data_IF_628760982685
#
_entry.id   IF_628760982685
#
_cell.length_a   1.000
_cell.length_b   1.000
_cell.length_c   1.000
_cell.angle_alpha   90.00
_cell.angle_beta   90.00
_cell.angle_gamma   90.00
#
_symmetry.space_group_name_H-M   'P 1'
#
loop_
_entity.id
_entity.type
_entity.pdbx_description
1 polymer ?
#
# COMPACT_ATOMS: atom_id res chain seq x y z
N UNK A 1 -73.14 -21.67 25.29
CA UNK A 1 -73.09 -19.85 24.55
C UNK A 1 -71.87 -19.12 23.60
N UNK A 2 -72.20 -19.44 22.61
CA UNK A 2 -73.29 -18.55 21.70
C UNK A 2 -71.71 -17.29 21.42
N UNK A 3 -71.48 -17.32 20.12
CA UNK A 3 -70.59 -16.69 19.40
C UNK A 3 -71.20 -15.30 19.19
N UNK A 4 -70.59 -14.70 18.21
CA UNK A 4 -70.16 -13.75 16.19
C UNK A 4 -69.04 -13.63 16.51
N UNK A 5 -68.20 -14.10 15.54
CA UNK A 5 -69.02 -14.06 14.05
C UNK A 5 -69.15 -11.96 13.30
N UNK A 6 -67.85 -12.00 12.92
CA UNK A 6 -68.01 -10.79 11.67
C UNK A 6 -66.76 -9.49 11.76
N UNK A 7 -66.17 -9.27 10.43
CA UNK A 7 -66.59 -9.21 9.17
C UNK A 7 -65.12 -8.72 8.65
N UNK A 8 -65.23 -9.11 7.25
CA UNK A 8 -64.16 -8.83 5.94
C UNK A 8 -64.64 -7.60 5.74
N UNK A 9 -63.74 -6.79 5.36
CA UNK A 9 -63.12 -5.97 4.42
C UNK A 9 -62.12 -5.91 3.73
N UNK A 10 -62.21 -6.37 2.63
CA UNK A 10 -61.38 -6.33 1.25
C UNK A 10 -61.08 -5.59 0.76
N UNK A 11 -60.31 -4.05 1.07
CA UNK A 11 -59.99 -3.18 -0.29
C UNK A 11 -59.09 -3.53 -1.38
N UNK A 12 -59.61 -3.89 -2.38
CA UNK A 12 -58.36 -4.29 -3.40
C UNK A 12 -57.98 -3.05 -4.17
N UNK A 13 -56.94 -3.39 -4.77
CA UNK A 13 -55.85 -2.59 -6.25
C UNK A 13 -55.71 -0.83 -5.83
N UNK A 14 -55.13 -0.32 -5.95
CA UNK A 14 -53.97 0.04 -7.38
C UNK A 14 -52.18 -0.01 -7.44
N UNK A 15 -52.02 -0.72 -8.94
CA UNK A 15 -50.26 -0.51 -9.36
C UNK A 15 -49.82 0.82 -9.13
N UNK A 16 -48.57 0.97 -8.24
CA UNK A 16 -47.67 1.72 -9.02
C UNK A 16 -46.37 0.83 -9.26
N UNK A 17 -46.03 0.26 -10.61
CA UNK A 17 -45.36 -0.25 -10.74
C UNK A 17 -44.33 0.72 -11.61
N UNK A 18 -43.87 1.67 -10.47
CA UNK A 18 -42.18 2.46 -10.47
C UNK A 18 -40.54 1.22 -10.79
N UNK A 19 -40.78 1.14 -11.96
CA UNK A 19 -39.64 0.36 -12.14
C UNK A 19 -38.13 1.58 -12.13
N UNK A 20 -37.64 1.95 -10.44
CA UNK A 20 -36.82 2.43 -10.24
C UNK A 20 -35.44 1.54 -11.02
N UNK A 21 -34.75 1.96 -12.32
CA UNK A 21 -33.56 1.26 -12.46
C UNK A 21 -32.77 1.64 -11.73
N UNK A 22 -32.09 1.23 -10.24
CA UNK A 22 -30.93 0.96 -9.22
C UNK A 22 -29.74 0.20 -10.47
N UNK A 23 -28.66 1.23 -10.70
CA UNK A 23 -27.87 0.30 -11.15
C UNK A 23 -27.28 -0.40 -10.28
N UNK A 24 -27.11 -1.77 -10.80
CA UNK A 24 -26.85 -3.14 -10.26
C UNK A 24 -25.48 -2.67 -9.81
N UNK A 25 -24.97 -2.07 -8.30
CA UNK A 25 -23.86 -2.38 -7.56
C UNK A 25 -23.66 -3.66 -7.30
N UNK A 26 -22.72 -4.34 -8.56
CA UNK A 26 -22.39 -5.74 -7.60
C UNK A 26 -22.21 -5.73 -6.35
N UNK A 27 -23.10 -6.31 -5.50
CA UNK A 27 -23.50 -6.62 -4.54
C UNK A 27 -21.91 -7.43 -3.55
N UNK A 28 -21.04 -6.72 -2.72
CA UNK A 28 -20.23 -7.45 -1.71
C UNK A 28 -21.23 -8.16 -1.01
N UNK A 29 -20.89 -9.54 -0.76
CA UNK A 29 -21.59 -10.30 0.17
C UNK A 29 -21.28 -9.51 1.93
N UNK A 30 -21.90 -9.31 2.19
CA UNK A 30 -21.81 -8.46 3.69
C UNK A 30 -21.45 -8.96 4.93
N UNK A 31 -21.95 -10.53 4.56
CA UNK A 31 -21.08 -10.96 5.22
C UNK A 31 -19.73 -11.90 5.41
N UNK A 32 -19.47 -11.80 3.82
CA UNK A 32 -17.72 -11.81 3.72
C UNK A 32 -16.99 -11.09 3.84
N UNK A 33 -17.44 -9.66 4.11
CA UNK A 33 -16.56 -8.21 4.17
C UNK A 33 -16.59 -8.24 5.62
N UNK A 34 -17.60 -8.79 5.95
CA UNK A 34 -17.68 -8.58 7.86
C UNK A 34 -16.58 -9.55 7.84
N UNK A 35 -16.60 -10.81 7.81
CA UNK A 35 -15.38 -11.84 8.11
C UNK A 35 -14.08 -11.04 7.78
N UNK A 36 -13.62 -10.38 6.73
CA UNK A 36 -12.30 -10.08 6.41
C UNK A 36 -12.13 -8.72 7.35
N UNK A 37 -12.99 -7.79 7.54
CA UNK A 37 -13.08 -7.08 8.65
C UNK A 37 -12.17 -7.60 10.08
N UNK A 38 -13.08 -8.62 10.52
CA UNK A 38 -12.96 -9.54 12.00
C UNK A 38 -11.16 -9.57 11.26
N UNK A 39 -11.00 -10.41 10.68
CA UNK A 39 -9.73 -10.79 10.34
C UNK A 39 -8.24 -9.67 10.63
N UNK A 40 -8.71 -8.75 9.88
CA UNK A 40 -8.11 -7.63 9.36
C UNK A 40 -7.72 -6.73 10.92
N UNK A 41 -8.60 -6.79 12.00
CA UNK A 41 -8.76 -6.34 12.90
C UNK A 41 -8.06 -7.49 13.76
N UNK A 42 -8.52 -8.48 13.74
CA UNK A 42 -7.30 -9.60 14.69
C UNK A 42 -5.42 -9.21 14.32
N UNK A 43 -5.53 -9.33 13.34
CA UNK A 43 -4.12 -9.16 12.59
C UNK A 43 -3.46 -7.85 13.45
N UNK A 44 -4.18 -6.79 13.11
CA UNK A 44 -3.76 -5.81 13.62
C UNK A 44 -3.57 -5.82 15.12
N UNK A 45 -4.44 -6.43 16.16
CA UNK A 45 -4.43 -6.43 17.70
C UNK A 45 -3.38 -7.44 18.01
N UNK A 46 -2.88 -8.09 16.48
CA UNK A 46 -2.05 -9.34 16.85
C UNK A 46 -0.40 -8.58 17.09
N UNK A 47 -0.34 -7.93 15.99
CA UNK A 47 0.84 -6.99 15.52
C UNK A 47 1.04 -5.74 16.85
N UNK A 48 0.07 -5.18 17.26
CA UNK A 48 0.11 -4.37 18.65
C UNK A 48 0.57 -5.30 19.93
N UNK A 49 -0.09 -6.28 19.71
CA UNK A 49 0.29 -7.26 21.08
C UNK A 49 2.35 -7.58 21.07
N UNK A 50 2.57 -7.84 19.84
CA UNK A 50 4.21 -8.47 19.23
C UNK A 50 4.76 -6.68 20.17
N UNK A 51 4.46 -5.53 19.62
CA UNK A 51 5.17 -4.60 19.71
C UNK A 51 5.42 -3.76 21.42
N UNK A 52 4.21 -4.35 22.01
CA UNK A 52 3.56 -4.27 23.26
C UNK A 52 4.65 -5.05 23.82
N UNK A 53 5.24 -6.74 23.67
CA UNK A 53 5.99 -7.06 24.13
C UNK A 53 7.52 -7.11 24.05
N UNK A 54 7.69 -6.83 22.45
CA UNK A 54 9.05 -6.25 22.22
C UNK A 54 9.19 -5.01 23.78
N UNK A 55 8.34 -3.69 23.58
CA UNK A 55 8.67 -2.60 24.69
C UNK A 55 9.08 -2.99 25.95
N UNK A 56 8.38 -4.44 26.45
CA UNK A 56 8.52 -4.56 27.81
C UNK A 56 9.82 -5.53 27.89
N UNK A 57 9.73 -6.56 26.92
CA UNK A 57 11.50 -6.76 26.69
C UNK A 57 12.47 -6.15 26.86
N UNK A 58 12.16 -5.01 25.86
CA UNK A 58 13.85 -3.94 25.52
C UNK A 58 13.51 -3.28 27.55
N UNK A 59 12.37 -3.13 27.64
CA UNK A 59 12.60 -1.97 29.28
C UNK A 59 14.00 -3.42 30.20
N UNK A 60 13.41 -4.91 29.87
CA UNK A 60 13.90 -5.97 30.83
C UNK A 60 15.27 -5.90 30.30
N UNK A 61 15.41 -5.93 28.96
CA UNK A 61 17.19 -6.32 28.56
C UNK A 61 17.77 -4.92 29.42
N UNK A 62 17.23 -3.65 29.64
CA UNK A 62 18.14 -2.92 29.95
C UNK A 62 18.66 -2.86 31.83
N UNK A 63 18.19 -4.15 32.37
CA UNK A 63 18.52 -4.19 33.50
C UNK A 63 19.04 -5.31 33.75
N UNK A 64 20.25 -5.75 32.84
CA UNK A 64 20.72 -6.72 32.42
C UNK A 64 22.14 -6.45 32.08
N UNK A 65 23.29 -7.01 32.61
CA UNK A 65 24.90 -6.65 31.88
C UNK A 65 24.91 -6.92 30.19
N UNK A 66 24.19 -7.44 29.67
CA UNK A 66 24.46 -7.86 28.69
C UNK A 66 23.53 -7.12 27.65
N UNK A 67 23.39 -6.06 27.84
CA UNK A 67 21.78 -4.90 26.90
C UNK A 67 22.54 -5.06 25.45
N UNK A 68 23.23 -5.04 24.90
CA UNK A 68 23.31 -4.72 23.52
C UNK A 68 22.90 -6.12 23.29
N UNK A 69 23.35 -8.00 23.20
CA UNK A 69 23.33 -9.19 23.04
C UNK A 69 21.62 -9.79 23.02
N UNK A 70 21.07 -8.70 24.50
CA UNK A 70 19.93 -8.93 24.83
C UNK A 70 18.79 -8.13 24.19
N UNK A 71 19.09 -6.90 23.19
CA UNK A 71 18.29 -6.17 22.33
C UNK A 71 18.34 -6.23 21.09
N UNK A 72 19.38 -7.17 20.95
CA UNK A 72 19.31 -7.90 19.34
C UNK A 72 18.83 -8.90 19.48
N UNK A 73 18.61 -9.92 20.41
CA UNK A 73 17.58 -11.19 20.44
C UNK A 73 16.24 -10.58 20.47
N UNK A 74 16.06 -9.69 21.38
CA UNK A 74 14.24 -9.13 20.72
C UNK A 74 13.88 -8.78 20.40
N UNK A 75 15.07 -8.02 19.62
CA UNK A 75 14.18 -7.25 18.53
C UNK A 75 14.27 -8.26 17.19
N UNK A 76 15.19 -9.60 17.32
CA UNK A 76 15.04 -10.42 16.13
C UNK A 76 13.77 -11.26 15.88
N UNK A 77 13.24 -11.65 17.51
CA UNK A 77 12.28 -12.40 17.84
C UNK A 77 11.19 -11.74 17.41
N UNK A 78 10.97 -10.87 17.60
CA UNK A 78 9.59 -9.22 17.29
C UNK A 78 9.78 -9.14 15.78
N UNK A 79 10.85 -9.05 15.03
CA UNK A 79 10.42 -9.09 13.82
C UNK A 79 9.79 -10.77 12.89
N UNK A 80 10.65 -11.83 13.51
CA UNK A 80 10.42 -12.59 12.92
C UNK A 80 8.85 -13.15 13.17
N UNK A 81 8.19 -12.83 14.13
CA UNK A 81 7.09 -12.61 14.39
C UNK A 81 6.01 -12.02 13.68
N UNK A 82 6.28 -11.02 13.84
CA UNK A 82 5.68 -9.66 13.09
C UNK A 82 5.98 -10.38 11.36
N UNK A 83 6.73 -10.87 10.76
CA UNK A 83 7.06 -10.94 9.38
C UNK A 83 5.71 -12.00 8.83
N UNK A 84 5.62 -13.27 10.19
CA UNK A 84 4.42 -14.26 10.14
C UNK A 84 3.15 -13.52 9.81
N UNK A 85 2.88 -12.48 10.35
CA UNK A 85 1.90 -11.74 10.55
C UNK A 85 1.62 -10.83 9.75
N UNK A 86 2.67 -10.13 8.28
CA UNK A 86 2.34 -9.59 7.55
C UNK A 86 1.94 -10.44 6.30
N UNK A 87 3.00 -11.51 6.23
CA UNK A 87 2.61 -12.44 5.38
C UNK A 87 1.36 -13.23 4.95
N UNK A 88 0.37 -13.14 6.11
CA UNK A 88 -0.80 -13.30 6.47
C UNK A 88 -1.55 -12.17 6.01
N UNK A 89 -1.66 -10.49 6.24
CA UNK A 89 -1.90 -9.59 5.97
C UNK A 89 -2.55 -9.80 4.16
N UNK A 90 -0.92 -9.81 3.87
CA UNK A 90 -0.50 -10.34 2.20
C UNK A 90 -1.32 -10.66 1.75
N UNK A 91 -1.08 -12.24 2.10
CA UNK A 91 -2.26 -13.28 1.27
C UNK A 91 -4.08 -12.54 1.43
N UNK A 92 -4.09 -12.66 2.56
CA UNK A 92 -5.78 -11.60 2.73
C UNK A 92 -5.46 -10.20 2.20
N UNK A 93 -4.61 -9.48 1.68
CA UNK A 93 -4.84 -8.33 0.46
C UNK A 93 -4.92 -8.79 -1.01
N UNK A 94 -4.33 -9.91 -1.20
CA UNK A 94 -4.15 -10.57 -2.66
C UNK A 94 -5.14 -11.28 -3.07
N UNK A 95 -5.72 -12.01 -1.92
CA UNK A 95 -7.62 -12.90 -2.00
C UNK A 95 -8.38 -11.44 -2.68
N UNK A 96 -8.68 -10.56 -1.86
CA UNK A 96 -9.29 -9.04 -2.13
C UNK A 96 -9.23 -8.92 -3.34
N UNK A 97 -7.56 -8.44 -3.57
CA UNK A 97 -7.29 -8.08 -5.26
C UNK A 97 -7.65 -8.92 -6.50
N UNK A 98 -7.72 -10.16 -6.18
CA UNK A 98 -8.43 -11.40 -6.85
C UNK A 98 -9.90 -11.09 -7.17
N UNK A 99 -10.65 -11.30 -5.96
CA UNK A 99 -11.79 -11.71 -6.05
C UNK A 99 -12.56 -9.86 -6.86
N UNK A 100 -11.78 -8.43 -6.29
CA UNK A 100 -12.48 -7.62 -7.17
C UNK A 100 -11.87 -7.51 -8.59
N UNK A 101 -11.00 -8.15 -8.87
CA UNK A 101 -10.59 -8.28 -10.24
C UNK A 101 -11.63 -9.11 -11.10
N UNK A 102 -12.07 -10.61 -10.50
CA UNK A 102 -13.12 -11.22 -10.88
C UNK A 102 -14.21 -10.74 -11.24
N UNK A 103 -14.95 -9.55 -9.38
CA UNK A 103 -16.15 -9.02 -10.17
C UNK A 103 -16.02 -8.05 -10.86
N UNK A 104 -15.03 -7.31 -11.52
CA UNK A 104 -14.51 -6.69 -12.46
C UNK A 104 -14.59 -6.83 -13.88
N UNK A 105 -14.06 -8.56 -13.70
CA UNK A 105 -14.60 -9.18 -14.99
C UNK A 105 -15.95 -9.71 -15.18
N UNK A 106 -16.79 -9.95 -14.36
CA UNK A 106 -18.08 -10.19 -14.56
C UNK A 106 -18.80 -9.23 -14.41
N UNK A 107 -18.72 -8.34 -14.37
CA UNK A 107 -19.74 -6.78 -15.07
C UNK A 107 -19.00 -6.31 -16.37
N UNK A 108 -17.95 -6.85 -16.21
CA UNK A 108 -17.53 -6.24 -18.17
C UNK A 108 -18.32 -7.55 -18.83
N UNK A 109 -18.10 -8.92 -18.84
CA UNK A 109 -18.79 -9.54 -19.68
C UNK A 109 -20.39 -9.71 -19.64
N UNK A 110 -21.14 -9.28 -18.69
CA UNK A 110 -22.46 -8.49 -18.27
C UNK A 110 -22.71 -8.15 -19.05
N UNK A 111 -22.24 -6.94 -18.91
CA UNK A 111 -22.05 -5.61 -20.27
C UNK A 111 -21.85 -6.17 -21.36
N UNK A 112 -21.27 -6.72 -22.08
CA UNK A 112 -20.94 -7.83 -23.35
C UNK A 112 -22.30 -8.35 -23.76
N UNK A 113 -23.04 -9.14 -22.46
CA UNK A 113 -24.15 -10.34 -22.78
C UNK A 113 -25.10 -9.68 -23.35
N UNK A 114 -25.25 -8.50 -22.11
CA UNK A 114 -26.53 -7.25 -22.41
C UNK A 114 -26.00 -6.99 -24.11
N UNK A 115 -27.42 -7.07 -25.00
CA UNK A 115 -26.90 -6.52 -26.13
C UNK A 115 -26.38 -5.19 -25.79
N UNK A 116 -25.10 -5.09 -26.80
CA UNK A 116 -24.68 -3.85 -27.17
C UNK A 116 -25.78 -3.48 -28.09
N UNK A 117 -26.93 -2.48 -27.91
CA UNK A 117 -27.32 -1.95 -28.34
C UNK A 117 -26.81 -1.21 -29.91
N UNK A 118 -26.15 -1.46 -30.43
CA UNK A 118 -25.45 -1.42 -31.74
C UNK A 118 -26.16 0.08 -31.70
N UNK A 119 -24.89 1.01 -31.39
CA UNK A 119 -24.95 2.57 -31.57
C UNK A 119 -23.75 1.75 -33.31
N UNK A 120 -24.59 1.30 -33.58
CA UNK A 120 -24.43 1.67 -35.81
C UNK A 120 -24.22 3.25 -35.39
N UNK A 121 -23.20 3.99 -35.37
CA UNK A 121 -23.45 5.01 -36.47
C UNK A 121 -24.29 5.36 -37.38
N UNK A 122 -25.68 4.92 -37.06
CA UNK A 122 -26.91 4.63 -38.29
C UNK A 122 -26.51 5.68 -39.11
N UNK A 123 -25.94 5.78 -40.25
CA UNK A 123 -25.63 6.37 -41.66
C UNK A 123 -27.06 5.68 -42.38
N UNK A 124 -28.12 6.66 -41.85
CA UNK A 124 -29.17 6.24 -41.83
C UNK A 124 -30.89 6.87 -41.27
N UNK A 125 -30.59 7.71 -40.65
CA UNK A 125 -32.11 8.23 -39.56
C UNK A 125 -31.67 9.40 -38.64
N UNK A 126 -31.54 11.31 -39.05
CA UNK A 126 -31.42 11.45 -38.04
C UNK A 126 -32.11 11.52 -37.23
N UNK A 127 -32.45 10.94 -36.28
CA UNK A 127 -33.10 10.43 -34.69
C UNK A 127 -33.44 12.75 -34.40
N UNK A 128 -33.95 12.81 -34.66
CA UNK A 128 -34.23 14.79 -34.52
C UNK A 128 -34.15 15.01 -32.74
N UNK A 129 -32.37 14.90 -32.97
CA UNK A 129 -32.05 15.61 -31.43
C UNK A 129 -32.44 17.43 -31.69
N UNK A 130 -32.85 17.13 -30.34
CA UNK A 130 -33.26 19.19 -30.40
C UNK A 130 -32.30 19.76 -30.79
N UNK A 131 -32.01 21.20 -30.84
CA UNK A 131 -30.69 21.71 -31.28
C UNK A 131 -30.50 21.56 -29.63
N UNK A 132 -30.92 21.66 -28.07
CA UNK A 132 -31.11 21.52 -26.83
C UNK A 132 -29.86 20.53 -26.73
N UNK A 133 -30.23 19.05 -27.02
CA UNK A 133 -29.35 17.73 -26.82
C UNK A 133 -28.01 17.68 -27.46
N UNK A 134 -27.87 18.64 -29.15
CA UNK A 134 -26.44 19.02 -29.58
C UNK A 134 -25.88 20.03 -28.76
N UNK A 135 -26.30 20.93 -28.17
CA UNK A 135 -25.78 21.80 -27.45
C UNK A 135 -25.24 21.33 -26.01
N UNK A 136 -25.80 20.46 -25.91
CA UNK A 136 -25.44 20.17 -23.89
C UNK A 136 -24.54 18.64 -24.31
N UNK A 137 -24.70 17.96 -25.70
CA UNK A 137 -23.07 16.89 -25.57
C UNK A 137 -22.03 17.58 -26.14
N UNK A 138 -22.12 18.93 -26.58
CA UNK A 138 -20.67 19.84 -26.95
C UNK A 138 -20.26 20.29 -25.60
N UNK A 139 -21.51 20.65 -24.74
CA UNK A 139 -20.77 21.25 -23.79
C UNK A 139 -20.22 20.63 -22.73
N UNK A 140 -20.54 19.14 -22.47
CA UNK A 140 -20.04 17.63 -22.06
C UNK A 140 -18.79 17.20 -22.58
N UNK A 141 -18.43 17.41 -23.98
CA UNK A 141 -17.41 16.97 -24.68
C UNK A 141 -16.58 18.51 -23.86
N UNK A 142 -16.57 19.52 -24.25
CA UNK A 142 -16.10 20.57 -23.86
C UNK A 142 -15.51 20.28 -22.39
N UNK A 143 -16.21 20.22 -21.85
CA UNK A 143 -15.88 20.47 -20.01
C UNK A 143 -15.15 18.66 -19.76
N UNK A 144 -15.10 17.80 -20.40
CA UNK A 144 -14.55 16.33 -20.58
C UNK A 144 -13.00 16.77 -20.88
N UNK A 145 -13.08 17.56 -22.19
CA UNK A 145 -11.84 17.98 -23.12
C UNK A 145 -10.92 18.81 -21.57
N UNK A 146 -11.55 19.58 -20.84
CA UNK A 146 -11.01 20.37 -19.85
C UNK A 146 -10.41 19.82 -19.09
N UNK A 147 -11.20 18.74 -18.63
CA UNK A 147 -10.60 17.91 -17.24
C UNK A 147 -9.75 16.83 -17.59
N UNK A 148 -9.47 16.81 -19.16
CA UNK A 148 -8.38 15.89 -19.46
C UNK A 148 -6.95 16.85 -19.78
N UNK A 149 -7.37 17.95 -20.58
CA UNK A 149 -6.10 18.41 -20.49
C UNK A 149 -5.74 19.34 -18.58
N UNK A 150 -6.49 19.32 -18.36
CA UNK A 150 -5.80 19.58 -16.40
C UNK A 150 -5.30 18.13 -16.12
N UNK A 151 -5.59 17.13 -15.83
CA UNK A 151 -4.88 16.18 -15.54
C UNK A 151 -3.81 16.03 -16.24
N UNK A 152 -3.69 16.01 -17.73
CA UNK A 152 -2.34 16.17 -18.17
C UNK A 152 -1.70 16.90 -17.57
N UNK A 153 -1.99 18.19 -17.75
CA UNK A 153 -0.29 19.15 -17.21
C UNK A 153 -0.52 18.92 -15.54
N UNK A 154 -1.51 18.15 -15.04
CA UNK A 154 -0.95 18.25 -13.08
C UNK A 154 -0.02 16.86 -13.47
N UNK A 155 -0.13 15.78 -14.14
CA UNK A 155 0.73 14.76 -14.62
C UNK A 155 2.00 15.05 -15.13
N UNK A 156 2.17 16.14 -16.02
CA UNK A 156 3.38 17.07 -16.18
C UNK A 156 4.18 17.40 -14.98
N UNK A 157 3.34 18.44 -14.60
CA UNK A 157 3.73 18.88 -13.51
C UNK A 157 4.70 17.70 -12.55
N UNK A 158 4.00 17.05 -12.08
CA UNK A 158 3.95 15.64 -11.37
C UNK A 158 5.60 15.11 -11.27
N UNK A 159 5.69 14.70 -12.75
CA UNK A 159 6.76 14.14 -13.33
C UNK A 159 7.56 14.82 -13.17
N UNK A 160 7.76 16.07 -13.41
CA UNK A 160 8.95 17.51 -13.81
C UNK A 160 9.21 17.80 -12.10
N UNK A 161 8.72 17.53 -10.57
CA UNK A 161 8.75 17.45 -9.18
C UNK A 161 9.88 15.70 -9.05
N UNK A 162 9.44 15.01 -9.11
CA UNK A 162 10.01 13.84 -9.26
C UNK A 162 11.18 13.75 -10.23
N UNK A 163 11.47 13.98 -11.20
CA UNK A 163 12.95 14.05 -11.55
C UNK A 163 13.23 15.51 -11.25
N UNK A 164 13.28 16.28 -10.65
CA UNK A 164 13.77 17.43 -9.90
C UNK A 164 14.31 16.37 -8.63
N UNK A 165 13.26 15.85 -8.00
CA UNK A 165 13.82 15.17 -6.50
C UNK A 165 14.74 14.26 -7.19
N UNK A 166 14.26 13.56 -7.72
CA UNK A 166 15.63 12.31 -7.60
C UNK A 166 17.09 12.77 -8.42
N UNK A 167 17.24 13.87 -8.90
CA UNK A 167 17.90 14.39 -9.41
C UNK A 167 18.96 15.29 -8.45
N UNK A 168 18.25 15.88 -7.61
CA UNK A 168 19.27 16.40 -6.47
C UNK A 168 19.67 15.47 -5.60
N UNK A 169 18.59 13.89 -4.88
CA UNK A 169 18.99 12.61 -4.63
C UNK A 169 20.22 12.26 -5.13
N UNK A 170 20.40 12.55 -6.28
CA UNK A 170 21.38 11.64 -7.55
C UNK A 170 22.86 12.58 -6.78
N UNK A 171 22.71 14.12 -6.86
CA UNK A 171 23.81 15.07 -6.56
C UNK A 171 23.71 14.88 -5.30
N UNK A 172 23.48 15.06 -4.16
CA UNK A 172 24.27 14.74 -2.87
C UNK A 172 24.31 13.09 -2.22
N UNK A 173 23.98 12.15 -3.05
CA UNK A 173 24.62 11.02 -2.76
C UNK A 173 25.95 11.20 -3.38
N UNK A 174 26.13 11.60 -4.72
CA UNK A 174 27.69 12.05 -5.67
C UNK A 174 28.39 12.28 -4.85
N UNK A 175 27.83 13.62 -3.92
CA UNK A 175 29.03 14.27 -3.30
C UNK A 175 29.23 14.22 -1.81
N UNK A 176 28.58 13.18 -0.92
CA UNK A 176 28.95 12.03 -0.08
C UNK A 176 29.85 11.17 -0.35
N UNK A 177 29.03 10.35 -1.71
CA UNK A 177 30.80 9.68 -1.63
C UNK A 177 31.85 9.86 -2.37
N UNK A 178 31.83 11.10 -2.80
CA UNK A 178 33.42 12.24 -3.00
C UNK A 178 34.13 12.49 -1.42
N UNK A 179 33.44 13.01 -0.72
CA UNK A 179 33.94 12.81 0.43
C UNK A 179 34.01 11.75 1.68
N UNK A 180 33.08 10.65 1.42
CA UNK A 180 33.76 9.48 1.80
C UNK A 180 34.77 9.16 1.27
N UNK A 181 35.54 9.03 0.02
CA UNK A 181 36.79 8.78 -1.05
C UNK A 181 37.80 9.80 -0.42
N UNK A 182 37.35 10.41 -0.41
CA UNK A 182 38.75 11.74 0.22
C UNK A 182 39.03 11.34 1.46
N UNK A 183 37.49 11.36 2.53
CA UNK A 183 38.30 11.56 3.99
C UNK A 183 38.70 9.35 3.75
N UNK A 184 38.66 8.49 3.29
CA UNK A 184 39.49 7.45 3.13
C UNK A 184 40.90 7.50 3.25
N UNK A 185 41.31 8.20 2.09
CA UNK A 185 42.37 8.73 1.33
C UNK A 185 43.32 9.74 2.19
N UNK A 186 42.71 10.33 3.25
CA UNK A 186 43.52 11.47 3.81
C UNK A 186 43.41 10.44 5.00
N UNK A 187 42.58 9.53 5.51
CA UNK A 187 43.38 8.63 6.92
C UNK A 187 44.24 7.48 6.67
N UNK A 188 44.47 7.07 5.33
CA UNK A 188 45.42 6.01 4.73
C UNK A 188 46.81 6.62 4.89
N UNK A 189 46.68 8.19 4.05
CA UNK A 189 47.84 8.86 4.05
C UNK A 189 48.38 9.14 5.41
N UNK A 190 47.40 9.41 6.14
CA UNK A 190 47.75 10.09 7.73
C UNK A 190 48.44 8.62 8.49
N UNK A 191 47.73 7.46 8.70
CA UNK A 191 48.02 6.69 8.87
C UNK A 191 49.51 6.08 8.17
N UNK A 192 49.92 5.93 6.95
CA UNK A 192 51.22 6.01 6.17
C UNK A 192 52.10 7.16 6.80
N UNK A 193 51.65 8.66 7.30
CA UNK A 193 52.96 9.15 7.59
C UNK A 193 53.26 9.39 8.73
N UNK A 194 52.18 8.36 9.84
CA UNK A 194 52.44 8.61 11.58
C UNK A 194 53.26 7.25 11.63
N UNK A 195 53.16 5.91 10.81
CA UNK A 195 53.72 4.94 10.79
C UNK A 195 55.52 5.21 9.91
N UNK A 196 55.85 6.04 9.31
CA UNK A 196 56.81 6.28 9.03
C UNK A 196 57.43 7.39 9.88
N UNK A 197 56.72 8.10 10.66
CA UNK A 197 57.31 9.12 11.46
C UNK A 197 57.89 8.47 12.91
N UNK A 198 57.03 7.04 13.56
CA UNK A 198 57.05 6.30 13.84
C UNK A 198 58.09 5.31 13.87
N UNK A 199 58.74 4.79 12.92
CA UNK A 199 59.98 4.36 12.25
C UNK A 199 60.83 4.74 12.05
N UNK A 200 60.82 6.19 12.00
CA UNK A 200 61.94 6.92 11.87
C UNK A 200 62.53 7.31 13.33
N UNK A 201 61.57 7.99 14.37
CA UNK A 201 61.95 7.85 15.62
C UNK A 201 62.24 6.49 16.50
N UNK A 202 62.11 5.38 15.86
CA UNK A 202 62.85 4.18 16.30
C UNK A 202 61.78 3.51 17.54
N UNK A 203 60.03 3.85 17.12
CA UNK A 203 59.51 3.20 18.29
C UNK A 203 58.85 1.69 17.79
N UNK A 204 59.31 1.03 18.09
CA UNK A 204 58.46 -0.47 18.32
C UNK A 204 57.30 -0.63 17.52
N UNK A 205 57.02 -1.38 16.57
CA UNK A 205 55.58 -1.79 16.05
C UNK A 205 54.23 -2.28 17.10
N UNK A 206 53.12 -2.24 17.26
CA UNK A 206 52.52 -2.48 18.45
C UNK A 206 52.32 -4.07 18.36
N UNK A 207 52.25 -5.05 19.52
CA UNK A 207 52.33 -6.43 19.44
C UNK A 207 51.44 -6.95 19.28
N UNK A 208 50.81 -7.86 18.19
CA UNK A 208 49.78 -8.33 17.87
C UNK A 208 49.06 -8.56 19.09
N UNK A 209 47.29 -8.48 18.42
CA UNK A 209 46.26 -8.94 19.55
C UNK A 209 46.58 -10.43 19.53
N UNK A 210 45.87 -10.97 21.05
CA UNK A 210 46.03 -12.23 21.26
C UNK A 210 44.99 -13.07 20.66
N UNK A 211 45.54 -14.14 20.14
CA UNK A 211 44.88 -14.75 19.28
C UNK A 211 43.69 -15.28 19.35
N UNK A 212 42.15 -15.36 19.61
CA UNK A 212 41.03 -15.36 20.04
C UNK A 212 40.90 -16.92 20.43
N UNK A 213 40.43 -17.29 21.95
CA UNK A 213 40.58 -18.50 22.36
C UNK A 213 39.73 -19.30 21.50
N UNK A 214 39.92 -20.05 21.08
CA UNK A 214 38.73 -21.53 20.31
C UNK A 214 38.24 -22.30 21.42
N UNK A 215 37.72 -21.67 22.73
CA UNK A 215 37.41 -22.34 23.64
C UNK A 215 36.21 -21.67 23.89
N UNK A 216 34.93 -21.70 23.64
CA UNK A 216 33.66 -21.63 24.00
C UNK A 216 32.50 -21.95 23.46
N UNK A 217 32.71 -23.26 23.10
CA UNK A 217 31.39 -23.86 22.71
C UNK A 217 30.99 -25.37 23.75
N UNK A 218 30.55 -24.94 24.61
CA UNK A 218 29.86 -26.37 25.76
C UNK A 218 28.14 -25.04 26.03
#
# INVERSE_FOLDING_TARGET
MTTPLSALCRCALALALGGLLSPASAQDDPAASAQRDAQRTRLQQERQSIEAQLARQEAACYRRFAVEDCLRRARAEARERDAIRWRQELELNDEERREKAQQRQRSIDEREQLPRQAVTPDAGQPARSTAADAAQRAQQARERAGQQSGRQTEHAAQRERRAHEQAEQAARSRERFEERQDKARQRREQHDRERTEAEAAGRPAPRPLPAPDAGAAQ
#
